data_IF_409077133669
#
_entry.id   IF_409077133669
#
_cell.length_a   1.000
_cell.length_b   1.000
_cell.length_c   1.000
_cell.angle_alpha   90.00
_cell.angle_beta   90.00
_cell.angle_gamma   90.00
#
_symmetry.space_group_name_H-M   'P 1'
#
loop_
_entity.id
_entity.type
_entity.pdbx_description
1 polymer ?
#
# COMPACT_ATOMS: atom_id res chain seq x y z
N UNK A 1 -6.70 21.35 -3.07
CA UNK A 1 -6.00 20.63 -4.26
C UNK A 1 -7.30 19.39 -3.78
N UNK A 2 -7.48 18.79 -5.82
CA UNK A 2 -7.93 17.61 -5.59
C UNK A 2 -7.18 16.77 -5.38
N UNK A 3 -7.54 15.74 -4.66
CA UNK A 3 -6.48 14.29 -4.98
C UNK A 3 -5.95 14.08 -6.09
N UNK A 4 -6.84 14.13 -7.11
CA UNK A 4 -6.02 13.72 -8.39
C UNK A 4 -4.90 14.81 -8.89
N UNK A 5 -4.51 15.53 -8.65
CA UNK A 5 -3.39 17.01 -8.67
C UNK A 5 -2.45 16.43 -7.81
N UNK A 6 -2.42 15.74 -6.61
CA UNK A 6 -1.55 15.57 -6.11
C UNK A 6 -0.12 14.90 -6.49
N UNK A 7 0.80 14.94 -6.18
CA UNK A 7 2.21 14.05 -6.29
C UNK A 7 2.24 12.36 -6.22
N UNK A 8 1.29 12.21 -5.27
CA UNK A 8 0.88 11.19 -4.54
C UNK A 8 0.21 10.50 -5.71
N UNK A 9 -0.89 11.31 -5.87
CA UNK A 9 -1.72 10.36 -6.68
C UNK A 9 -0.99 9.84 -8.35
N UNK A 10 -0.49 10.90 -8.63
CA UNK A 10 0.61 10.28 -9.79
C UNK A 10 1.38 9.42 -10.00
N UNK A 11 1.99 8.99 -8.66
CA UNK A 11 3.02 8.32 -8.24
C UNK A 11 2.20 7.10 -8.06
N UNK A 12 0.88 6.76 -7.75
CA UNK A 12 0.07 5.88 -7.40
C UNK A 12 -0.37 5.07 -8.81
N UNK A 13 -0.36 6.11 -10.09
CA UNK A 13 -0.85 6.44 -11.07
C UNK A 13 0.59 5.77 -12.09
N UNK A 14 1.05 5.86 -11.87
CA UNK A 14 2.85 5.12 -12.56
C UNK A 14 3.10 3.54 -11.45
N UNK A 15 2.66 3.41 -10.52
CA UNK A 15 2.66 2.20 -10.21
C UNK A 15 1.48 1.35 -10.69
N UNK A 16 0.27 1.45 -10.93
CA UNK A 16 -1.04 0.91 -11.23
C UNK A 16 -0.71 0.69 -12.91
N UNK A 17 0.17 1.40 -13.31
CA UNK A 17 0.48 1.34 -14.93
C UNK A 17 1.87 0.02 -14.92
N UNK A 18 2.64 0.03 -14.05
CA UNK A 18 3.49 -0.86 -13.92
C UNK A 18 3.12 -2.63 -13.36
N UNK A 19 2.01 -2.17 -12.43
CA UNK A 19 1.55 -3.46 -12.08
C UNK A 19 0.31 -4.03 -12.93
N UNK A 20 0.23 -2.84 -13.97
CA UNK A 20 -0.61 -3.83 -15.14
C UNK A 20 0.19 -4.23 -16.33
N UNK A 21 1.42 -4.25 -15.86
CA UNK A 21 2.61 -4.96 -17.67
C UNK A 21 2.37 -6.34 -16.78
N UNK A 22 2.35 -7.51 -18.38
CA UNK A 22 2.17 -8.57 -17.98
C UNK A 22 3.05 -9.10 -17.52
N UNK A 23 4.89 -8.77 -16.96
CA UNK A 23 5.61 -9.63 -16.71
C UNK A 23 5.98 -8.68 -15.10
N UNK A 24 4.82 -8.33 -14.76
CA UNK A 24 5.32 -7.89 -12.97
C UNK A 24 4.94 -9.10 -12.03
N UNK A 25 6.61 -8.64 -11.45
CA UNK A 25 6.83 -9.75 -10.45
C UNK A 25 6.72 -9.42 -9.04
N UNK A 26 6.06 -9.40 -8.02
CA UNK A 26 5.71 -8.72 -6.90
C UNK A 26 6.80 -9.24 -6.00
N UNK A 27 7.82 -10.25 -6.09
CA UNK A 27 8.48 -10.96 -5.26
C UNK A 27 9.86 -9.75 -5.55
N UNK A 28 10.43 -9.52 -6.71
CA UNK A 28 11.28 -8.93 -7.79
C UNK A 28 11.21 -7.15 -6.92
N UNK A 29 9.85 -6.79 -6.86
CA UNK A 29 9.63 -5.58 -6.21
C UNK A 29 9.74 -5.27 -5.34
N UNK A 30 9.30 -6.60 -4.37
CA UNK A 30 9.74 -6.16 -2.56
C UNK A 30 11.04 -6.21 -2.21
N UNK A 31 12.01 -7.16 -3.10
CA UNK A 31 13.47 -7.46 -3.47
C UNK A 31 14.21 -6.16 -3.43
N UNK A 32 14.00 -5.54 -4.18
CA UNK A 32 14.44 -4.14 -4.68
C UNK A 32 13.96 -2.91 -3.72
N UNK A 33 13.06 -3.24 -3.04
CA UNK A 33 12.65 -1.86 -2.39
C UNK A 33 13.93 -2.12 -0.87
N UNK A 34 14.80 -3.03 -0.40
CA UNK A 34 16.07 -3.22 0.15
C UNK A 34 16.97 -1.96 0.44
N UNK A 35 17.04 -1.97 -1.92
CA UNK A 35 18.08 -1.31 -1.81
C UNK A 35 17.72 0.67 -2.12
N UNK A 36 16.62 0.90 -1.16
CA UNK A 36 16.23 2.36 -0.93
C UNK A 36 17.01 3.06 0.00
N UNK A 37 17.24 4.50 -0.15
CA UNK A 37 17.86 4.65 1.77
C UNK A 37 16.94 4.56 2.73
N UNK A 38 17.28 4.54 3.63
CA UNK A 38 16.64 3.44 5.27
C UNK A 38 15.59 4.54 5.74
N UNK A 39 15.60 5.99 5.10
CA UNK A 39 14.50 6.86 5.39
C UNK A 39 13.13 6.26 4.66
N UNK A 40 13.77 6.28 3.14
CA UNK A 40 12.46 5.68 2.36
C UNK A 40 11.66 4.59 2.53
N UNK A 41 12.99 3.27 3.00
CA UNK A 41 12.24 2.26 3.11
C UNK A 41 11.01 2.45 4.43
N UNK A 42 11.47 3.15 5.52
CA UNK A 42 10.81 3.47 6.73
C UNK A 42 8.84 4.39 6.00
N UNK A 43 9.44 5.01 4.75
CA UNK A 43 8.34 5.72 4.43
C UNK A 43 7.12 4.81 3.59
N UNK A 44 8.21 3.97 2.84
CA UNK A 44 7.38 2.88 2.27
C UNK A 44 6.09 2.06 2.75
N UNK A 45 7.17 1.62 4.37
CA UNK A 45 6.32 1.22 5.16
C UNK A 45 5.10 1.60 5.83
N UNK A 46 5.15 2.61 6.17
CA UNK A 46 3.85 3.91 6.63
C UNK A 46 3.24 3.96 5.49
N UNK A 47 3.63 4.11 4.20
CA UNK A 47 2.54 4.11 2.91
C UNK A 47 1.67 2.64 2.67
N UNK A 48 2.73 1.70 2.96
CA UNK A 48 1.93 0.30 2.86
C UNK A 48 0.72 0.35 3.91
N UNK A 49 1.41 0.86 5.14
CA UNK A 49 -0.12 0.77 6.61
C UNK A 49 -0.89 1.35 6.00
N UNK A 50 -0.58 2.51 5.44
CA UNK A 50 -1.83 3.45 4.78
C UNK A 50 -2.81 2.94 4.35
N UNK A 51 -2.28 2.16 2.82
CA UNK A 51 -2.99 1.45 2.15
C UNK A 51 -4.04 0.26 2.54
N UNK A 52 -3.01 -0.94 3.56
CA UNK A 52 -3.86 -1.83 4.33
C UNK A 52 -5.33 -1.32 4.96
N UNK A 53 -5.07 0.06 5.83
CA UNK A 53 -5.87 0.81 6.24
C UNK A 53 -7.05 0.99 5.87
N UNK A 54 -6.92 2.10 4.76
CA UNK A 54 -7.86 2.18 3.26
C UNK A 54 -8.27 1.18 2.79
N UNK A 55 -7.63 -0.34 2.31
CA UNK A 55 -8.39 -0.91 1.80
C UNK A 55 -9.41 -2.00 2.31
N UNK A 56 -8.90 -1.97 3.73
CA UNK A 56 -9.72 -2.39 4.96
C UNK A 56 -10.07 -1.95 5.54
N UNK A 57 -10.65 -0.41 4.96
CA UNK A 57 -11.75 0.33 5.76
C UNK A 57 -13.56 -0.42 5.49
N UNK A 58 -14.26 -0.13 6.53
CA UNK A 58 -15.56 -1.03 6.19
C UNK A 58 -16.57 -0.23 5.36
N UNK A 59 -16.37 1.09 4.82
CA UNK A 59 -17.18 1.82 3.46
C UNK A 59 -16.00 1.41 2.26
N UNK A 60 -14.96 0.99 2.77
CA UNK A 60 -13.89 0.24 1.30
C UNK A 60 -15.04 -0.69 0.18
N UNK A 61 -15.46 -0.31 -1.27
CA UNK A 61 -16.19 -0.24 -1.65
C UNK A 61 -15.45 -1.95 -2.39
N UNK A 62 -15.90 -3.18 -2.52
CA UNK A 62 -15.60 -4.09 -3.41
C UNK A 62 -15.96 -4.63 -4.37
N UNK A 63 -15.42 -5.67 -5.37
CA UNK A 63 -16.06 -6.39 -6.30
C UNK A 63 -15.48 -8.09 -6.09
N UNK A 64 -15.90 -9.17 -7.27
CA UNK A 64 -14.91 -9.49 -6.60
C UNK A 64 -13.56 -10.32 -7.47
N UNK A 65 -13.12 -9.35 -8.05
CA UNK A 65 -11.74 -9.02 -8.11
C UNK A 65 -10.41 -8.73 -7.45
N UNK A 66 -11.64 -8.07 -5.95
CA UNK A 66 -10.74 -6.91 -5.07
C UNK A 66 -10.91 -7.94 -3.58
N UNK A 67 -12.36 -8.15 -3.65
CA UNK A 67 -12.64 -8.61 -2.47
C UNK A 67 -11.67 -9.71 -1.20
N UNK A 68 -10.56 -10.36 -1.87
CA UNK A 68 -10.11 -11.25 -1.12
C UNK A 68 -8.76 -10.10 -0.65
N UNK A 69 -8.58 -9.33 -1.27
CA UNK A 69 -7.54 -8.03 -1.03
C UNK A 69 -8.05 -7.58 0.34
N UNK A 70 -9.37 -7.09 0.37
CA UNK A 70 -10.56 -6.56 1.50
C UNK A 70 -10.11 -6.94 2.51
N UNK A 71 -10.26 -8.17 2.21
CA UNK A 71 -10.41 -9.17 4.11
C UNK A 71 -9.35 -9.64 4.55
N UNK A 72 -8.49 -9.72 3.08
CA UNK A 72 -6.92 -9.56 3.86
C UNK A 72 -6.47 -8.26 4.96
N UNK A 73 -6.82 -7.20 4.27
CA UNK A 73 -6.78 -6.07 4.87
C UNK A 73 -7.32 -5.75 6.09
N UNK A 74 -8.85 -6.25 6.06
CA UNK A 74 -9.40 -5.80 7.63
C UNK A 74 -8.87 -6.91 8.12
N UNK A 75 -8.90 -8.33 8.22
CA UNK A 75 -7.96 -8.97 8.95
C UNK A 75 -6.43 -8.64 9.81
N UNK A 76 -6.14 -7.95 9.30
CA UNK A 76 -4.69 -7.00 9.25
C UNK A 76 -5.00 -5.82 10.52
N UNK A 77 -6.38 -5.86 10.27
CA UNK A 77 -6.44 -4.37 11.17
C UNK A 77 -7.13 -4.91 12.33
N UNK A 78 -7.96 -5.83 12.42
CA UNK A 78 -8.82 -6.23 13.46
C UNK A 78 -8.07 -6.92 14.42
N UNK A 79 -6.75 -7.31 13.69
CA UNK A 79 -5.66 -8.10 14.63
C UNK A 79 -5.12 -7.25 15.69
N UNK A 80 -5.18 -5.77 15.11
CA UNK A 80 -4.63 -4.95 16.39
C UNK A 80 -3.36 -4.71 16.02
N UNK A 81 -2.34 -5.49 15.21
CA UNK A 81 -0.82 -5.50 15.00
C UNK A 81 -0.69 -4.00 14.51
N UNK A 82 -1.54 -3.76 13.60
CA UNK A 82 -0.91 -2.38 12.90
C UNK A 82 -1.09 -0.84 14.21
N UNK A 83 -1.41 -1.13 15.39
CA UNK A 83 -1.61 -0.06 16.44
C UNK A 83 -0.52 -0.08 17.39
N UNK A 84 0.08 -1.75 17.71
CA UNK A 84 1.30 -2.26 18.50
C UNK A 84 2.47 -1.89 17.73
N UNK A 85 2.92 -1.74 16.33
CA UNK A 85 3.66 -1.59 15.40
C UNK A 85 4.14 0.10 15.04
N UNK A 86 4.34 1.05 16.23
CA UNK A 86 4.88 2.72 15.74
C UNK A 86 5.93 2.85 14.99
N UNK A 87 5.71 3.11 13.56
CA UNK A 87 6.36 3.87 12.74
C UNK A 87 6.85 5.12 12.67
N UNK A 88 8.11 6.06 13.38
CA UNK A 88 8.22 7.01 13.46
C UNK A 88 8.73 7.68 11.98
N UNK A 89 8.23 9.27 12.07
CA UNK A 89 8.26 10.42 11.27
C UNK A 89 10.03 10.39 11.35
N UNK A 90 10.82 9.89 10.17
CA UNK A 90 12.00 10.38 10.41
C UNK A 90 12.28 11.51 9.34
#
# INVERSE_FOLDING_TARGET
MELQESREYKAAKELERALNDMSWNPQKFAESTRYYHRTLQQELMKTIVAIIKMVGDKGYRTDLRNQASHELCRKIIDSGVLDDCYLPFI
#
